data_IF_534936018559
#
_entry.id   IF_534936018559
#
_cell.length_a   1.000
_cell.length_b   1.000
_cell.length_c   1.000
_cell.angle_alpha   90.00
_cell.angle_beta   90.00
_cell.angle_gamma   90.00
#
_symmetry.space_group_name_H-M   'P 1'
#
loop_
_entity.id
_entity.type
_entity.pdbx_description
1 polymer ?
#
# COMPACT_ATOMS: atom_id res chain seq x y z
N UNK A 1 16.28 -7.17 -19.32
CA UNK A 1 14.73 -7.80 -18.59
C UNK A 1 14.08 -7.52 -19.01
N UNK A 2 12.56 -8.13 -19.33
CA UNK A 2 10.99 -7.52 -19.11
C UNK A 2 10.37 -7.57 -17.77
N UNK A 3 9.83 -6.61 -17.15
CA UNK A 3 8.98 -6.45 -15.23
C UNK A 3 8.21 -7.66 -15.86
N UNK A 4 7.80 -8.21 -14.51
CA UNK A 4 7.09 -8.68 -14.61
C UNK A 4 5.11 -8.66 -14.83
N UNK A 5 4.30 -9.34 -15.22
CA UNK A 5 3.32 -8.82 -16.27
C UNK A 5 2.57 -7.99 -15.12
N UNK A 6 2.42 -8.31 -13.66
CA UNK A 6 2.06 -7.36 -12.65
C UNK A 6 2.38 -5.76 -12.48
N UNK A 7 3.98 -6.06 -12.60
CA UNK A 7 4.77 -4.70 -12.78
C UNK A 7 4.34 -4.08 -14.22
N UNK A 8 4.18 -4.77 -15.05
CA UNK A 8 3.39 -3.47 -16.31
C UNK A 8 2.56 -3.41 -16.03
N UNK A 9 1.15 -4.19 -15.56
CA UNK A 9 -0.08 -3.89 -15.26
C UNK A 9 -0.35 -2.72 -14.21
N UNK A 10 0.77 -2.15 -13.46
CA UNK A 10 0.27 -0.94 -12.45
C UNK A 10 1.47 -0.08 -13.17
N UNK A 11 2.34 -0.16 -14.31
CA UNK A 11 2.87 0.93 -14.62
C UNK A 11 4.48 0.51 -14.58
N UNK A 12 5.13 -0.33 -14.03
CA UNK A 12 6.22 -0.33 -13.80
C UNK A 12 6.82 -1.12 -14.76
N UNK A 13 7.48 -0.08 -15.88
CA UNK A 13 7.90 -0.81 -17.35
C UNK A 13 9.44 -0.95 -17.61
N UNK A 14 10.04 -0.80 -16.18
CA UNK A 14 11.30 -1.06 -16.39
C UNK A 14 11.93 -1.29 -15.08
N UNK A 15 13.20 -2.14 -14.76
CA UNK A 15 14.03 -2.41 -14.04
C UNK A 15 14.72 -1.48 -14.34
N UNK A 16 15.55 -1.00 -12.24
CA UNK A 16 16.52 -0.23 -12.70
C UNK A 16 18.03 -0.61 -12.74
N UNK A 17 18.42 -2.40 -12.36
CA UNK A 17 19.02 -2.92 -12.88
C UNK A 17 18.97 -3.91 -13.96
N UNK A 18 20.01 -4.13 -14.47
CA UNK A 18 19.27 -5.23 -15.64
C UNK A 18 20.10 -6.73 -15.18
N UNK A 19 19.64 -7.39 -14.28
CA UNK A 19 19.80 -8.80 -13.67
C UNK A 19 18.44 -9.76 -14.04
N UNK A 20 19.15 -10.94 -13.80
CA UNK A 20 18.02 -12.48 -14.28
C UNK A 20 17.52 -12.60 -12.99
N UNK A 21 16.22 -12.97 -13.11
CA UNK A 21 15.29 -13.67 -11.87
C UNK A 21 15.93 -13.95 -11.39
N UNK A 22 15.89 -14.06 -9.94
CA UNK A 22 15.73 -14.83 -8.89
C UNK A 22 15.29 -15.02 -7.85
N UNK A 23 14.66 -16.52 -7.67
CA UNK A 23 13.26 -16.84 -6.88
C UNK A 23 13.44 -16.54 -5.59
N UNK A 24 12.56 -16.14 -4.99
CA UNK A 24 12.75 -15.49 -3.18
C UNK A 24 10.86 -16.16 -2.89
N UNK A 25 10.81 -16.18 -1.90
CA UNK A 25 9.92 -16.72 -1.04
C UNK A 25 10.15 -15.89 0.30
N UNK A 26 9.03 -15.19 0.97
CA UNK A 26 8.80 -14.21 2.81
C UNK A 26 7.91 -15.27 3.17
N UNK A 27 7.87 -15.97 4.23
CA UNK A 27 7.39 -16.43 5.45
C UNK A 27 6.76 -15.59 6.19
N UNK A 28 5.42 -14.95 5.49
CA UNK A 28 4.81 -14.31 6.44
C UNK A 28 3.43 -14.34 7.58
N UNK A 29 3.34 -13.78 8.55
CA UNK A 29 3.88 -12.47 9.11
C UNK A 29 5.23 -12.03 9.42
N UNK A 30 6.28 -12.96 9.51
CA UNK A 30 6.80 -13.21 10.93
C UNK A 30 8.72 -13.18 9.81
N UNK A 31 8.14 -13.05 9.06
CA UNK A 31 9.41 -12.55 7.61
C UNK A 31 9.54 -11.45 7.09
N UNK A 32 8.47 -10.64 7.43
CA UNK A 32 8.51 -9.40 7.26
C UNK A 32 8.32 -8.37 8.05
N UNK A 33 9.03 -8.03 8.76
CA UNK A 33 8.88 -6.92 10.18
C UNK A 33 9.62 -5.62 9.63
N UNK A 34 8.56 -4.73 10.50
CA UNK A 34 8.31 -3.48 10.03
C UNK A 34 8.47 -2.29 11.53
N UNK A 35 9.74 -1.97 11.21
CA UNK A 35 9.23 -0.75 12.69
C UNK A 35 9.61 0.87 12.08
N UNK A 36 8.58 1.72 12.68
CA UNK A 36 8.88 3.20 12.38
C UNK A 36 10.25 3.57 13.13
N UNK A 37 10.20 4.42 12.08
CA UNK A 37 11.25 5.76 12.42
C UNK A 37 11.14 7.03 12.69
N UNK A 38 11.45 7.40 13.93
CA UNK A 38 11.41 8.78 14.40
C UNK A 38 12.62 9.10 14.95
N UNK A 39 12.87 10.82 13.86
CA UNK A 39 14.43 11.46 13.94
C UNK A 39 15.22 10.26 13.18
N UNK A 40 14.98 9.09 12.07
CA UNK A 40 15.72 8.26 11.50
C UNK A 40 16.45 7.48 12.91
N UNK A 41 15.71 7.00 13.64
CA UNK A 41 15.77 6.22 15.07
C UNK A 41 14.41 5.18 15.17
N UNK A 42 14.86 3.89 15.60
CA UNK A 42 13.47 2.99 16.05
C UNK A 42 12.69 3.51 16.80
N UNK A 43 11.05 3.40 16.45
CA UNK A 43 10.41 3.91 17.31
C UNK A 43 10.45 3.21 18.95
N UNK A 44 10.81 1.92 19.28
CA UNK A 44 10.88 0.92 20.27
C UNK A 44 12.01 2.07 21.37
N UNK A 45 13.07 2.85 20.76
CA UNK A 45 14.33 3.36 21.42
C UNK A 45 13.79 4.63 22.08
N UNK A 46 12.06 4.93 21.93
CA UNK A 46 11.45 6.68 22.07
C UNK A 46 11.44 6.34 23.18
N UNK A 47 12.09 7.53 23.89
CA UNK A 47 11.15 7.89 25.26
C UNK A 47 10.88 9.04 25.46
N UNK A 48 9.50 8.97 25.88
CA UNK A 48 8.54 10.51 26.16
C UNK A 48 8.79 11.24 27.32
N UNK A 49 8.64 12.62 27.57
CA UNK A 49 8.27 13.29 28.77
C UNK A 49 7.76 12.70 29.85
N UNK A 50 7.60 13.20 31.30
CA UNK A 50 7.23 13.08 32.33
C UNK A 50 5.53 13.39 32.30
N UNK A 51 5.15 14.47 31.21
CA UNK A 51 3.81 15.17 31.21
C UNK A 51 3.96 15.47 29.60
N UNK A 52 2.83 15.47 29.21
CA UNK A 52 1.94 16.17 28.20
C UNK A 52 0.72 16.20 27.79
N UNK A 53 0.60 16.82 26.65
CA UNK A 53 -0.94 16.48 26.01
C UNK A 53 -1.35 15.58 25.74
N UNK A 54 -0.13 14.92 24.85
CA UNK A 54 -0.77 13.21 24.14
C UNK A 54 0.33 11.83 25.45
N UNK A 55 -0.16 11.05 25.34
CA UNK A 55 -0.07 9.87 26.07
C UNK A 55 0.45 9.18 24.73
N UNK A 56 1.84 8.67 24.73
CA UNK A 56 2.42 7.71 23.71
C UNK A 56 2.53 6.63 24.14
N UNK A 57 1.94 5.39 23.49
CA UNK A 57 1.84 4.10 23.26
C UNK A 57 2.82 3.59 22.04
N UNK A 58 4.04 2.42 22.43
CA UNK A 58 4.48 1.41 21.22
C UNK A 58 3.26 0.63 20.91
N UNK A 59 3.04 0.31 20.16
CA UNK A 59 2.34 -1.08 19.63
C UNK A 59 3.16 -1.43 18.42
N UNK A 60 3.14 -3.49 19.24
CA UNK A 60 3.26 -4.05 18.19
C UNK A 60 2.58 -5.05 17.96
N UNK A 61 2.15 -5.23 16.44
CA UNK A 61 1.76 -6.04 15.99
C UNK A 61 1.53 -6.95 15.05
N UNK A 62 1.01 -8.05 14.87
CA UNK A 62 1.87 -9.53 14.05
C UNK A 62 0.15 -9.83 13.10
N UNK A 63 0.27 -10.01 12.21
CA UNK A 63 -0.89 -10.81 11.19
C UNK A 63 -2.35 -9.73 11.58
N UNK A 64 -2.24 -8.95 11.92
CA UNK A 64 -3.46 -8.05 11.96
C UNK A 64 -3.15 -6.93 11.48
N UNK A 65 -5.10 -6.50 10.96
CA UNK A 65 -5.64 -5.32 10.10
C UNK A 65 -5.58 -4.47 10.68
N UNK A 66 -4.97 -3.33 10.82
CA UNK A 66 -4.65 -2.08 11.74
C UNK A 66 -5.92 -1.45 11.94
N UNK A 67 -6.75 -0.84 11.09
CA UNK A 67 -8.29 -0.27 11.52
C UNK A 67 -9.19 -1.24 12.81
N UNK A 68 -8.82 -2.76 12.70
CA UNK A 68 -9.11 -3.54 13.64
C UNK A 68 -8.87 -3.06 14.86
N UNK A 69 -6.98 -3.26 15.09
CA UNK A 69 -6.70 -2.93 16.25
C UNK A 69 -6.61 -1.78 16.66
N UNK A 70 -6.99 -0.71 16.20
CA UNK A 70 -7.51 0.34 16.49
C UNK A 70 -8.79 0.26 17.21
N UNK A 71 -9.94 0.20 16.41
CA UNK A 71 -11.05 -0.60 16.92
C UNK A 71 -11.12 -0.58 18.34
N UNK A 72 -10.65 -1.85 18.44
CA UNK A 72 -10.21 -2.38 19.56
C UNK A 72 -9.75 -2.05 20.67
N UNK A 73 -8.55 -1.15 20.43
CA UNK A 73 -8.15 0.19 21.60
C UNK A 73 -9.00 0.59 22.10
N UNK A 74 -9.70 1.53 20.77
CA UNK A 74 -10.53 2.61 21.34
C UNK A 74 -11.96 2.34 21.84
N UNK A 75 -12.27 0.71 22.13
CA UNK A 75 -13.33 0.38 22.75
C UNK A 75 -12.89 0.29 23.87
N UNK A 76 -12.02 -0.11 24.18
CA UNK A 76 -11.48 -0.64 26.12
C UNK A 76 -10.85 0.56 26.30
N UNK A 77 -10.05 1.54 25.90
CA UNK A 77 -10.05 2.63 26.34
C UNK A 77 -10.91 3.93 26.35
N UNK A 78 -11.61 3.69 25.48
CA UNK A 78 -12.68 4.70 25.23
C UNK A 78 -12.07 6.32 24.78
N UNK A 79 -11.05 6.12 24.13
CA UNK A 79 -10.26 7.28 23.66
C UNK A 79 -10.15 6.91 21.97
N UNK A 80 -9.87 8.21 21.52
CA UNK A 80 -9.63 8.17 19.97
C UNK A 80 -8.08 8.23 19.91
N UNK A 81 -7.61 6.99 19.19
CA UNK A 81 -6.42 6.68 19.08
C UNK A 81 -5.96 7.64 17.96
N UNK A 82 -5.03 8.23 17.70
CA UNK A 82 -4.31 9.04 16.19
C UNK A 82 -2.93 7.68 16.08
N UNK A 83 -2.31 8.18 14.54
CA UNK A 83 -1.05 7.29 14.51
C UNK A 83 -0.90 8.16 13.06
N UNK A 84 0.37 8.07 12.75
CA UNK A 84 0.97 8.34 11.47
C UNK A 84 0.76 7.89 10.32
N UNK A 85 0.88 7.03 10.21
CA UNK A 85 0.76 5.96 9.18
C UNK A 85 -0.06 4.13 9.27
N UNK A 86 -0.44 3.76 8.64
CA UNK A 86 -1.00 2.17 8.62
C UNK A 86 0.24 1.25 8.53
N UNK A 87 0.29 0.09 8.92
CA UNK A 87 1.05 -1.00 8.29
C UNK A 87 0.64 -2.04 7.88
N UNK A 88 1.33 -2.91 7.09
CA UNK A 88 0.96 -4.06 6.46
C UNK A 88 0.03 -5.21 7.68
N UNK A 89 -0.94 -5.23 7.20
CA UNK A 89 -2.02 -6.47 8.46
C UNK A 89 -0.58 -7.94 8.04
N UNK A 90 -0.28 -8.16 7.22
CA UNK A 90 0.77 -9.56 7.04
C UNK A 90 1.75 -9.47 7.62
N UNK A 91 2.39 -8.64 8.37
CA UNK A 91 3.75 -8.01 8.83
C UNK A 91 3.45 -8.67 10.25
N UNK A 92 4.86 -8.43 11.08
CA UNK A 92 4.92 -7.54 12.41
C UNK A 92 5.66 -6.51 12.03
N UNK A 93 4.63 -5.49 12.85
CA UNK A 93 5.09 -4.27 13.02
C UNK A 93 4.92 -3.57 13.85
N UNK A 94 5.92 -2.93 14.30
CA UNK A 94 6.15 -1.45 15.79
C UNK A 94 5.68 -0.20 15.24
N UNK A 95 5.32 0.49 15.72
CA UNK A 95 5.17 1.79 15.56
C UNK A 95 4.36 2.73 16.87
N UNK A 96 4.82 4.06 16.84
CA UNK A 96 3.80 4.95 17.90
C UNK A 96 2.65 5.31 17.66
N UNK A 97 1.87 4.98 18.58
CA UNK A 97 -0.10 5.65 19.02
C UNK A 97 -0.26 6.61 19.89
N UNK A 98 -1.18 7.41 19.52
CA UNK A 98 -0.68 8.64 20.85
C UNK A 98 -2.58 8.51 20.84
N UNK A 99 -2.69 9.11 21.98
CA UNK A 99 -4.10 9.64 22.80
C UNK A 99 -3.66 11.05 23.34
N UNK A 100 -5.16 11.62 23.46
CA UNK A 100 -5.24 13.15 24.33
C UNK A 100 -5.03 12.47 25.51
N UNK A 101 -4.17 12.98 26.08
CA UNK A 101 -3.78 12.11 27.80
C UNK A 101 -5.06 13.09 28.97
N UNK A 102 -5.58 13.91 28.41
CA UNK A 102 -6.80 14.00 29.27
C UNK A 102 -8.23 13.10 28.93
N UNK A 103 -7.77 12.18 27.91
CA UNK A 103 -9.29 11.30 27.52
C UNK A 103 -8.71 10.06 28.41
N UNK A 104 -7.84 9.98 29.74
CA UNK A 104 -7.89 8.71 31.24
C UNK A 104 -7.56 9.76 31.95
N UNK A 105 -8.70 8.60 33.08
CA UNK A 105 -8.10 9.13 34.23
C UNK A 105 -7.08 8.75 35.12
N UNK A 106 -6.66 7.26 34.34
CA UNK A 106 -5.10 6.76 34.79
C UNK A 106 -4.80 6.20 33.07
N UNK A 107 -3.78 6.38 32.63
CA UNK A 107 -3.30 6.00 31.35
C UNK A 107 -2.47 4.24 31.36
N UNK A 108 -3.08 3.71 30.74
CA UNK A 108 -2.68 2.00 30.78
C UNK A 108 -1.16 2.17 30.73
N UNK A 109 -0.62 1.26 31.74
CA UNK A 109 0.91 0.77 31.10
C UNK A 109 0.97 0.30 30.43
N UNK A 110 0.27 -0.78 30.05
CA UNK A 110 0.45 -2.28 29.20
C UNK A 110 -0.82 -2.75 29.12
N UNK A 111 -1.17 -3.02 27.19
CA UNK A 111 -2.28 -4.20 27.38
C UNK A 111 -1.43 -4.92 26.16
N UNK A 112 -2.57 -6.31 25.91
CA UNK A 112 -2.26 -7.91 25.11
C UNK A 112 -3.65 -7.97 25.02
N UNK A 113 -3.80 -7.85 23.88
CA UNK A 113 -4.92 -8.64 22.50
C UNK A 113 -5.01 -9.92 23.89
N UNK A 114 -6.22 -10.76 23.52
CA UNK A 114 -6.41 -12.11 24.27
C UNK A 114 -5.89 -12.78 23.11
N UNK A 115 -6.06 -12.28 21.92
CA UNK A 115 -5.14 -13.44 20.73
C UNK A 115 -3.72 -13.78 20.60
N UNK A 116 -3.00 -12.42 21.66
CA UNK A 116 -1.66 -12.66 21.33
C UNK A 116 -1.53 -11.80 20.11
N UNK A 117 -2.27 -10.66 19.45
CA UNK A 117 -2.08 -10.62 17.77
C UNK A 117 -1.23 -9.35 18.19
N UNK A 118 -1.59 -8.31 18.96
CA UNK A 118 -0.67 -6.71 19.22
C UNK A 118 -0.58 -6.79 21.07
N UNK A 119 0.62 -5.52 21.27
CA UNK A 119 0.83 -5.75 22.22
C UNK A 119 0.62 -3.70 22.53
N UNK A 120 0.26 -3.06 23.26
CA UNK A 120 0.10 -1.40 23.38
C UNK A 120 0.80 -0.67 24.61
N UNK A 121 2.07 -0.36 24.76
CA UNK A 121 2.65 -0.17 25.90
C UNK A 121 2.77 1.32 26.05
N UNK A 122 2.78 1.95 27.08
CA UNK A 122 3.22 3.21 27.38
C UNK A 122 4.56 3.42 27.44
N UNK A 123 5.05 4.28 26.65
CA UNK A 123 6.16 4.69 26.61
C UNK A 123 6.75 6.71 27.06
N UNK A 124 5.88 7.28 27.42
CA UNK A 124 5.69 8.87 27.83
C UNK A 124 4.95 9.41 26.89
N UNK A 125 4.71 10.87 27.78
CA UNK A 125 4.28 11.75 26.65
C UNK A 125 4.93 12.76 25.92
N UNK A 126 4.28 13.52 25.09
CA UNK A 126 4.37 14.04 23.55
C UNK A 126 3.61 15.58 23.50
N UNK A 127 4.26 16.45 23.62
CA UNK A 127 3.00 17.78 23.54
C UNK A 127 2.65 18.14 21.95
N UNK A 128 2.76 17.56 20.84
CA UNK A 128 3.03 17.23 19.29
C UNK A 128 3.11 16.05 19.20
N UNK A 129 3.06 15.96 17.25
CA UNK A 129 3.09 14.52 17.08
C UNK A 129 4.58 14.98 16.71
N UNK A 130 4.89 13.63 16.33
CA UNK A 130 6.44 13.05 16.33
C UNK A 130 6.62 13.17 14.59
N UNK A 131 7.97 13.28 14.29
CA UNK A 131 8.30 13.30 13.31
C UNK A 131 8.82 11.80 12.65
N UNK A 132 8.02 11.21 11.68
CA UNK A 132 8.04 10.16 11.32
C UNK A 132 8.94 10.45 9.97
N UNK A 133 10.12 9.67 10.21
CA UNK A 133 10.99 10.32 8.47
C UNK A 133 10.90 8.87 8.03
N UNK A 134 10.65 7.54 8.25
CA UNK A 134 10.62 6.49 7.52
C UNK A 134 10.19 5.30 8.72
N UNK A 135 10.63 3.92 7.56
CA UNK A 135 10.40 2.78 8.61
C UNK A 135 11.73 1.88 7.92
N UNK A 136 12.19 0.94 9.43
CA UNK A 136 13.43 0.10 9.29
C UNK A 136 12.33 -1.11 8.90
N UNK A 137 12.90 -1.85 8.02
CA UNK A 137 12.65 -2.96 7.32
C UNK A 137 13.90 -4.42 7.62
N UNK A 138 13.28 -5.63 8.47
CA UNK A 138 13.98 -6.53 8.54
C UNK A 138 13.55 -7.92 7.70
N UNK A 139 13.94 -8.42 6.73
CA UNK A 139 12.91 -9.14 5.72
C UNK A 139 13.95 -10.33 5.56
N UNK A 140 13.25 -11.53 6.41
CA UNK A 140 13.76 -12.70 5.96
C UNK A 140 13.67 -13.49 4.58
N UNK A 141 14.97 -13.29 3.90
CA UNK A 141 14.87 -14.36 3.07
C UNK A 141 14.83 -16.11 2.44
N UNK A 142 13.53 -16.56 1.59
CA UNK A 142 14.46 -17.87 1.23
C UNK A 142 14.51 -17.62 -0.34
N UNK A 143 15.73 -18.84 -1.03
CA UNK A 143 16.10 -18.86 -2.04
C UNK A 143 15.49 -20.40 -2.43
N UNK A 144 16.16 -20.77 -3.48
CA UNK A 144 15.67 -22.03 -3.91
C UNK A 144 16.84 -23.15 -3.57
N UNK A 145 18.25 -21.96 -3.60
CA UNK A 145 19.41 -22.82 -3.86
C UNK A 145 20.39 -21.70 -3.27
N UNK A 146 21.38 -22.30 -2.95
CA UNK A 146 22.98 -21.50 -2.50
C UNK A 146 23.28 -20.43 -3.65
N UNK A 147 23.49 -20.74 -4.67
CA UNK A 147 23.55 -19.78 -5.86
C UNK A 147 22.71 -19.07 -5.86
N UNK A 148 21.57 -18.84 -5.87
CA UNK A 148 20.75 -17.56 -6.07
C UNK A 148 20.77 -16.76 -4.60
N UNK A 149 21.48 -17.89 -3.40
CA UNK A 149 21.39 -17.05 -2.33
C UNK A 149 22.62 -15.84 -2.36
N UNK A 150 23.64 -16.42 -2.79
CA UNK A 150 25.02 -15.71 -3.10
C UNK A 150 24.64 -14.55 -4.11
N UNK A 151 23.98 -14.64 -5.19
CA UNK A 151 23.52 -13.86 -6.39
C UNK A 151 22.83 -12.86 -5.56
N UNK A 152 21.50 -13.00 -4.81
CA UNK A 152 21.04 -11.93 -4.12
C UNK A 152 22.20 -11.16 -2.94
N UNK A 153 22.99 -11.67 -2.40
CA UNK A 153 23.92 -10.94 -1.20
C UNK A 153 24.81 -9.84 -2.04
N UNK A 154 25.57 -10.02 -3.02
CA UNK A 154 25.66 -9.32 -3.86
C UNK A 154 25.28 -8.39 -4.86
N UNK A 155 23.73 -8.53 -5.10
CA UNK A 155 22.78 -7.72 -5.40
C UNK A 155 22.49 -6.43 -3.95
N UNK A 156 22.60 -6.91 -3.09
CA UNK A 156 22.24 -6.45 -1.41
C UNK A 156 23.36 -5.33 -1.81
N UNK A 157 24.71 -5.42 -1.99
CA UNK A 157 26.25 -5.03 -2.28
C UNK A 157 25.70 -4.07 -3.03
N UNK A 158 25.18 -4.21 -4.31
CA UNK A 158 25.45 -3.24 -5.24
C UNK A 158 23.88 -2.00 -4.91
N UNK A 159 23.09 -2.33 -4.48
CA UNK A 159 21.76 -1.94 -4.29
C UNK A 159 22.37 -0.59 -2.87
N UNK A 160 23.10 -1.31 -1.96
CA UNK A 160 24.12 -0.57 -0.97
C UNK A 160 25.13 0.71 -1.36
N UNK A 161 25.90 0.11 -2.62
CA UNK A 161 26.68 1.33 -3.25
C UNK A 161 26.09 2.02 -4.02
N UNK A 162 24.86 2.04 -4.76
CA UNK A 162 24.14 2.84 -4.83
C UNK A 162 23.62 3.80 -4.15
N UNK A 163 22.99 3.63 -3.64
CA UNK A 163 21.88 4.25 -2.30
C UNK A 163 20.88 4.61 -2.69
N UNK A 164 20.37 4.36 -3.55
CA UNK A 164 19.00 4.81 -4.67
C UNK A 164 18.51 4.06 -5.19
N UNK A 165 17.02 3.70 -5.04
CA UNK A 165 15.99 3.10 -5.95
C UNK A 165 15.23 3.62 -6.70
N UNK A 166 14.31 3.50 -7.75
CA UNK A 166 13.46 4.25 -8.58
C UNK A 166 12.27 4.13 -7.30
N UNK A 167 11.67 5.43 -6.75
CA UNK A 167 10.24 5.68 -6.03
C UNK A 167 9.24 5.18 -6.24
N UNK A 168 9.08 3.66 -7.19
CA UNK A 168 7.72 3.42 -7.43
C UNK A 168 6.81 3.39 -6.18
N UNK A 169 5.04 3.71 -6.84
CA UNK A 169 4.17 3.48 -5.97
C UNK A 169 4.16 2.35 -6.36
N UNK A 170 3.44 1.40 -4.82
CA UNK A 170 4.11 -0.10 -4.37
C UNK A 170 2.55 -0.96 -4.92
N UNK A 171 2.54 -2.11 -4.99
CA UNK A 171 1.25 -2.84 -5.06
C UNK A 171 0.18 -3.01 -4.47
N UNK A 172 0.41 -2.48 -2.99
CA UNK A 172 -0.64 -2.42 -1.78
C UNK A 172 -1.04 -1.29 -2.28
N UNK A 173 -0.90 -0.16 -3.58
CA UNK A 173 -2.03 1.21 -3.66
C UNK A 173 -2.69 0.70 -4.95
N UNK A 174 -2.79 -0.18 -5.72
CA UNK A 174 -2.95 -1.15 -7.05
C UNK A 174 -4.27 -1.85 -6.07
N UNK A 175 -3.68 -3.03 -5.07
CA UNK A 175 -4.52 -4.28 -4.54
C UNK A 175 -3.81 -5.32 -4.86
N UNK A 176 -2.90 -5.85 -3.81
CA UNK A 176 -1.82 -6.81 -3.75
C UNK A 176 -2.39 -8.23 -4.52
N UNK A 177 -3.92 -8.60 -3.93
CA UNK A 177 -4.63 -9.59 -4.62
C UNK A 177 -5.77 -9.38 -6.14
N UNK A 178 -5.88 -8.15 -5.90
CA UNK A 178 -6.81 -7.50 -7.10
C UNK A 178 -6.17 -6.00 -7.75
N UNK A 179 -4.89 -6.42 -8.15
CA UNK A 179 -4.40 -4.72 -8.73
C UNK A 179 -5.20 -4.14 -9.76
N UNK A 180 -6.52 -3.62 -9.65
CA UNK A 180 -7.83 -3.16 -10.36
C UNK A 180 -7.69 -1.58 -9.61
N UNK A 181 -7.11 -1.14 -8.82
CA UNK A 181 -7.85 0.02 -8.11
C UNK A 181 -7.70 1.36 -9.47
N UNK A 182 -6.60 1.09 -10.13
CA UNK A 182 -6.25 1.82 -10.83
C UNK A 182 -6.88 2.29 -11.96
N UNK A 183 -7.68 1.11 -12.73
CA UNK A 183 -8.75 0.86 -13.76
C UNK A 183 -10.08 1.08 -13.26
N UNK A 184 -10.38 0.86 -11.99
CA UNK A 184 -12.09 0.99 -11.79
C UNK A 184 -11.50 2.95 -11.59
N UNK A 185 -10.46 3.74 -11.15
CA UNK A 185 -10.07 4.92 -11.13
C UNK A 185 -10.52 5.88 -12.69
N UNK A 186 -9.60 5.31 -14.01
CA UNK A 186 -9.26 5.37 -15.39
C UNK A 186 -11.17 5.54 -15.66
N UNK A 187 -11.70 4.61 -15.14
CA UNK A 187 -13.31 4.04 -15.70
C UNK A 187 -14.11 5.30 -14.80
N UNK A 188 -13.81 5.36 -13.55
CA UNK A 188 -14.59 6.26 -12.79
C UNK A 188 -14.19 7.98 -13.80
N UNK A 189 -13.05 8.11 -14.28
CA UNK A 189 -12.79 9.83 -14.60
C UNK A 189 -13.28 9.98 -16.31
N UNK A 190 -12.91 8.58 -16.76
CA UNK A 190 -14.52 8.16 -17.97
C UNK A 190 -15.90 8.60 -17.61
N UNK A 191 -16.18 8.45 -16.99
CA UNK A 191 -17.81 8.40 -16.38
C UNK A 191 -18.52 6.68 -16.92
N UNK A 192 -17.49 5.98 -17.42
CA UNK A 192 -18.00 4.44 -17.53
C UNK A 192 -18.66 3.68 -15.95
N UNK A 193 -19.23 4.65 -15.76
CA UNK A 193 -20.45 4.15 -14.53
C UNK A 193 -20.43 2.74 -14.12
N UNK A 194 -20.97 1.62 -15.22
CA UNK A 194 -21.23 0.43 -15.36
C UNK A 194 -19.72 -0.44 -15.32
N UNK A 195 -19.01 -0.05 -16.14
CA UNK A 195 -17.87 -0.92 -16.26
C UNK A 195 -17.04 -1.19 -14.99
N UNK A 196 -17.03 0.55 -14.44
CA UNK A 196 -16.46 0.91 -12.88
C UNK A 196 -16.89 -0.39 -11.79
N UNK A 197 -18.73 0.14 -11.77
CA UNK A 197 -19.01 -0.91 -10.91
C UNK A 197 -19.21 -2.19 -10.99
N UNK A 198 -19.10 -3.05 -11.95
CA UNK A 198 -18.72 -4.32 -13.00
C UNK A 198 -17.41 -4.40 -12.11
N UNK A 199 -16.44 -3.84 -12.52
CA UNK A 199 -14.92 -4.04 -11.59
C UNK A 199 -14.98 -4.18 -10.34
N UNK A 200 -15.61 -3.23 -9.74
CA UNK A 200 -15.77 -3.38 -8.45
C UNK A 200 -16.23 -4.74 -7.68
N UNK A 201 -17.09 -5.23 -8.50
CA UNK A 201 -18.02 -6.42 -8.30
C UNK A 201 -17.72 -7.74 -8.69
N UNK A 202 -17.15 -7.64 -10.21
CA UNK A 202 -16.82 -8.33 -10.86
C UNK A 202 -14.99 -9.16 -11.00
N UNK A 203 -15.07 -9.56 -12.08
CA UNK A 203 -13.69 -9.87 -12.27
C UNK A 203 -12.79 -10.95 -11.21
N UNK A 204 -12.55 -12.39 -11.61
CA UNK A 204 -12.18 -12.97 -10.61
C UNK A 204 -10.29 -12.93 -10.68
N UNK A 205 -9.67 -12.94 -10.48
CA UNK A 205 -8.12 -12.99 -10.19
C UNK A 205 -8.12 -14.37 -9.14
N UNK A 206 -6.45 -14.74 -9.63
CA UNK A 206 -6.60 -16.23 -9.08
C UNK A 206 -5.88 -16.51 -7.69
N UNK A 207 -5.09 -14.84 -6.96
CA UNK A 207 -5.08 -14.99 -5.70
C UNK A 207 -5.84 -14.62 -4.90
N UNK A 208 -7.59 -14.53 -5.16
CA UNK A 208 -8.35 -14.28 -4.42
C UNK A 208 -8.89 -15.62 -3.97
N UNK A 209 -9.45 -15.72 -2.91
CA UNK A 209 -10.26 -16.72 -1.50
C UNK A 209 -11.04 -17.54 -2.82
N UNK A 210 -11.26 -18.96 -3.24
CA UNK A 210 -11.78 -19.39 -4.39
C UNK A 210 -13.56 -19.53 -4.27
N UNK A 211 -13.93 -19.51 -2.71
CA UNK A 211 -15.25 -19.09 -2.86
C UNK A 211 -16.03 -17.71 -3.09
N UNK A 212 -15.18 -16.69 -2.91
CA UNK A 212 -15.07 -15.49 -3.60
C UNK A 212 -14.67 -15.22 -5.24
N UNK A 213 -13.67 -15.44 -5.81
CA UNK A 213 -13.27 -16.00 -7.33
C UNK A 213 -15.01 -16.14 -7.83
N UNK A 214 -14.87 -17.72 -7.34
CA UNK A 214 -16.73 -18.21 -7.38
C UNK A 214 -17.70 -17.31 -8.32
N UNK A 215 -18.08 -16.38 -6.57
CA UNK A 215 -19.21 -15.67 -7.17
C UNK A 215 -18.92 -14.39 -8.14
N UNK A 216 -17.88 -13.98 -8.27
CA UNK A 216 -17.23 -13.05 -8.80
C UNK A 216 -17.18 -13.47 -10.80
N UNK A 217 -16.93 -14.74 -11.00
CA UNK A 217 -16.61 -15.48 -11.88
C UNK A 217 -17.91 -15.38 -12.62
N UNK A 218 -19.15 -15.90 -11.51
CA UNK A 218 -20.83 -16.08 -11.81
C UNK A 218 -21.26 -14.52 -12.59
N UNK A 219 -20.64 -13.93 -11.75
CA UNK A 219 -21.32 -12.39 -11.63
C UNK A 219 -20.38 -11.73 -12.89
N UNK A 220 -19.36 -11.86 -13.22
CA UNK A 220 -18.74 -11.22 -14.47
C UNK A 220 -19.59 -11.67 -16.04
N UNK A 221 -19.97 -13.62 -16.06
CA UNK A 221 -20.81 -13.99 -16.90
C UNK A 221 -22.08 -13.73 -16.85
N UNK A 222 -22.45 -13.12 -15.78
CA UNK A 222 -24.15 -12.99 -15.61
C UNK A 222 -24.55 -12.08 -16.25
N UNK A 223 -25.83 -11.86 -16.59
CA UNK A 223 -26.37 -10.86 -17.42
C UNK A 223 -27.07 -9.76 -16.22
N UNK A 224 -27.58 -8.52 -16.33
CA UNK A 224 -27.93 -7.09 -15.64
C UNK A 224 -28.96 -8.04 -14.47
N UNK A 225 -30.13 -8.69 -14.65
CA UNK A 225 -31.14 -8.51 -14.10
C UNK A 225 -30.91 -9.82 -13.19
N UNK A 226 -29.53 -10.68 -12.82
CA UNK A 226 -29.63 -11.03 -12.18
C UNK A 226 -28.97 -10.35 -10.71
N UNK A 227 -28.83 -9.39 -10.32
CA UNK A 227 -28.04 -8.42 -9.54
C UNK A 227 -28.15 -8.46 -7.99
N UNK A 228 -29.95 -9.00 -7.56
CA UNK A 228 -30.29 -9.44 -6.47
C UNK A 228 -30.02 -10.75 -5.99
N UNK A 229 -29.11 -11.71 -6.59
CA UNK A 229 -29.15 -12.74 -5.98
C UNK A 229 -27.64 -13.10 -5.87
N UNK A 230 -27.00 -12.09 -6.40
CA UNK A 230 -25.55 -11.73 -5.65
C UNK A 230 -25.58 -11.43 -4.60
N UNK A 231 -26.25 -10.44 -4.27
CA UNK A 231 -26.52 -9.89 -2.95
C UNK A 231 -25.87 -11.05 -1.70
N UNK A 232 -27.28 -11.78 -1.94
CA UNK A 232 -27.00 -13.04 -1.02
C UNK A 232 -25.60 -13.80 -0.79
N UNK A 233 -25.36 -14.36 -2.29
CA UNK A 233 -23.58 -14.85 -2.85
C UNK A 233 -22.68 -13.88 -1.93
N UNK A 234 -22.24 -12.79 -1.48
CA UNK A 234 -21.15 -11.97 -1.01
C UNK A 234 -21.41 -12.03 0.39
N UNK A 235 -20.33 -13.22 0.74
CA UNK A 235 -19.83 -12.94 2.45
C UNK A 235 -20.17 -11.91 3.15
N UNK A 236 -20.45 -11.69 4.52
CA UNK A 236 -21.19 -10.57 4.80
C UNK A 236 -19.50 -9.89 5.11
N UNK A 237 -18.59 -10.39 5.19
CA UNK A 237 -17.24 -9.60 5.37
C UNK A 237 -16.78 -9.07 3.60
N UNK A 238 -17.37 -9.27 2.71
CA UNK A 238 -17.71 -8.30 1.35
C UNK A 238 -18.55 -6.95 1.77
N UNK A 239 -18.29 -6.15 2.67
CA UNK A 239 -19.16 -5.17 3.07
C UNK A 239 -18.85 -4.18 2.06
N UNK A 240 -18.51 -3.61 1.37
CA UNK A 240 -18.49 -2.37 0.39
C UNK A 240 -19.07 -3.19 -0.97
N UNK A 241 -18.75 -4.74 -1.61
CA UNK A 241 -19.51 -5.33 -2.85
C UNK A 241 -20.75 -5.19 -2.27
N UNK A 242 -21.45 -5.81 -1.31
CA UNK A 242 -22.69 -5.87 -0.33
C UNK A 242 -23.25 -4.42 -0.82
N UNK A 243 -22.88 -3.46 -0.06
CA UNK A 243 -23.43 -1.87 0.00
C UNK A 243 -23.12 -1.13 -1.20
N UNK A 244 -22.67 -1.63 -2.74
CA UNK A 244 -22.40 -1.68 -3.98
C UNK A 244 -24.25 -1.97 -4.46
N UNK A 245 -23.94 -3.58 -4.67
CA UNK A 245 -24.96 -4.37 -5.13
C UNK A 245 -26.41 -3.63 -4.54
N UNK A 246 -26.26 -3.74 -2.71
CA UNK A 246 -27.89 -3.13 -2.40
C UNK A 246 -28.23 -1.71 -2.70
N UNK A 247 -27.35 -1.01 -3.16
CA UNK A 247 -27.62 0.42 -3.82
C UNK A 247 -27.98 0.22 -5.19
N UNK A 248 -27.30 0.00 -5.86
CA UNK A 248 -28.28 -0.71 -7.39
C UNK A 248 -29.47 -1.42 -7.12
N UNK A 249 -29.60 -2.48 -6.05
CA UNK A 249 -30.82 -3.06 -6.48
C UNK A 249 -31.75 -1.73 -6.08
N UNK A 250 -31.87 -0.82 -5.06
CA UNK A 250 -32.64 0.51 -4.84
C UNK A 250 -33.05 1.29 -6.11
N UNK A 251 -31.85 1.67 -6.38
CA UNK A 251 -32.03 3.12 -7.28
C UNK A 251 -32.18 2.39 -8.83
N UNK A 252 -31.39 1.38 -9.37
CA UNK A 252 -31.71 0.73 -11.21
C UNK A 252 -30.31 1.42 -11.62
N UNK A 253 -29.75 2.28 -10.95
CA UNK A 253 -28.69 2.84 -11.28
C UNK A 253 -26.95 2.97 -11.01
N UNK A 254 -26.24 2.59 -11.78
CA UNK A 254 -24.99 2.27 -11.54
C UNK A 254 -24.45 3.71 -11.39
N UNK A 255 -24.38 4.79 -11.58
CA UNK A 255 -24.12 6.08 -11.03
C UNK A 255 -24.68 6.03 -9.90
N UNK A 256 -25.76 6.22 -9.59
CA UNK A 256 -26.33 6.79 -8.30
C UNK A 256 -26.28 5.77 -7.10
N UNK A 257 -25.63 4.03 -7.88
CA UNK A 257 -25.51 3.18 -6.70
C UNK A 257 -23.87 3.02 -6.43
N UNK A 258 -23.01 3.95 -6.63
CA UNK A 258 -21.57 4.22 -6.82
C UNK A 258 -21.68 5.46 -6.00
N UNK A 259 -22.69 6.59 -5.85
CA UNK A 259 -22.37 7.52 -5.21
C UNK A 259 -23.08 8.01 -3.82
N UNK A 260 -23.72 6.81 -4.15
CA UNK A 260 -24.37 6.47 -2.73
C UNK A 260 -24.10 5.65 -1.49
N UNK A 261 -22.45 4.83 -2.63
CA UNK A 261 -21.84 3.73 -1.73
C UNK A 261 -21.38 4.79 -0.76
N UNK A 262 -20.83 3.74 0.54
CA UNK A 262 -19.66 3.67 1.73
C UNK A 262 -18.15 3.51 1.03
N UNK A 263 -18.38 3.25 -0.25
CA UNK A 263 -16.81 3.02 -1.04
C UNK A 263 -15.97 4.38 -0.77
N UNK A 264 -15.04 4.74 -0.73
CA UNK A 264 -13.46 5.87 -0.68
C UNK A 264 -13.43 5.55 -2.03
N UNK A 265 -14.46 6.49 -3.22
CA UNK A 265 -14.18 6.63 -4.18
C UNK A 265 -12.70 7.20 -4.91
N UNK A 266 -12.52 8.41 -3.85
CA UNK A 266 -10.70 8.85 -4.31
C UNK A 266 -9.80 8.05 -4.26
N UNK A 267 -9.88 7.01 -3.84
CA UNK A 267 -8.51 5.83 -3.75
C UNK A 267 -8.41 5.42 -5.15
N UNK A 268 -9.68 5.08 -5.84
CA UNK A 268 -9.18 4.37 -6.90
C UNK A 268 -8.56 5.61 -8.13
N UNK A 269 -9.12 6.99 -7.85
CA UNK A 269 -9.02 7.90 -8.85
C UNK A 269 -7.39 8.09 -8.15
N UNK A 270 -6.91 8.37 -7.02
CA UNK A 270 -5.72 8.11 -6.84
C UNK A 270 -4.42 7.27 -7.04
N UNK A 271 -5.36 5.69 -7.14
CA UNK A 271 -4.52 4.79 -7.75
C UNK A 271 -4.08 4.99 -9.28
N UNK A 272 -5.21 5.38 -9.93
CA UNK A 272 -4.89 6.16 -11.52
C UNK A 272 -3.77 6.77 -11.20
N UNK A 273 -3.77 7.86 -10.65
CA UNK A 273 -2.56 9.11 -10.62
C UNK A 273 -1.42 8.43 -10.45
N UNK A 274 -0.99 7.24 -9.13
CA UNK A 274 -0.53 6.55 -8.90
C UNK A 274 0.02 5.13 -10.12
N UNK A 275 -0.76 5.38 -10.96
CA UNK A 275 -0.49 4.56 -12.27
C UNK A 275 0.38 4.96 -13.61
N UNK A 276 -0.36 6.23 -14.03
CA UNK A 276 0.18 7.18 -14.38
C UNK A 276 1.94 7.71 -14.00
N UNK A 277 2.00 8.20 -12.99
CA UNK A 277 3.53 8.12 -12.00
C UNK A 277 4.13 7.25 -12.29
N UNK A 278 3.80 6.13 -12.08
CA UNK A 278 4.81 4.93 -12.53
C UNK A 278 5.48 4.81 -14.17
N UNK A 279 4.69 5.06 -15.09
CA UNK A 279 4.51 4.92 -16.29
C UNK A 279 5.41 6.34 -16.40
N UNK A 280 5.36 7.63 -15.78
CA UNK A 280 5.89 8.67 -16.24
C UNK A 280 7.56 8.49 -15.64
N UNK A 281 7.63 7.68 -14.24
CA UNK A 281 8.89 7.44 -13.80
C UNK A 281 9.77 6.73 -14.48
N UNK A 282 8.84 5.08 -15.09
CA UNK A 282 9.77 4.43 -15.53
C UNK A 282 9.96 4.65 -16.80
N UNK A 283 9.42 5.92 -17.77
CA UNK A 283 10.09 6.95 -18.75
C UNK A 283 11.73 7.49 -19.02
N UNK A 284 11.32 7.95 -17.40
CA UNK A 284 12.76 9.41 -17.26
C UNK A 284 13.41 8.48 -16.59
N UNK A 285 13.66 7.67 -15.54
CA UNK A 285 14.56 7.38 -14.58
C UNK A 285 15.94 7.16 -14.87
N UNK A 286 16.01 6.72 -16.37
CA UNK A 286 17.32 6.62 -17.13
C UNK A 286 18.17 8.05 -16.85
N UNK A 287 17.85 9.10 -17.21
CA UNK A 287 17.95 10.23 -17.77
C UNK A 287 17.70 11.43 -16.24
N UNK A 288 17.53 11.16 -15.35
CA UNK A 288 17.65 11.75 -13.99
C UNK A 288 18.59 11.80 -13.58
N UNK A 289 19.29 12.66 -13.57
CA UNK A 289 20.76 12.89 -12.88
C UNK A 289 20.70 13.42 -11.27
N UNK A 290 19.84 13.93 -11.07
CA UNK A 290 19.46 14.76 -9.43
C UNK A 290 18.06 13.73 -9.35
N UNK A 291 18.91 12.52 -8.10
CA UNK A 291 18.17 11.40 -7.60
C UNK A 291 17.04 11.51 -6.30
N UNK A 292 17.62 13.30 -5.86
CA UNK A 292 16.60 14.18 -5.02
C UNK A 292 15.18 14.51 -5.50
N UNK A 293 15.32 14.65 -7.53
CA UNK A 293 14.24 15.37 -7.81
C UNK A 293 12.95 15.00 -7.53
N UNK A 294 11.94 15.90 -6.99
CA UNK A 294 10.54 16.17 -6.81
C UNK A 294 9.56 15.76 -8.80
N UNK A 295 9.08 14.95 -8.43
CA UNK A 295 8.05 14.56 -9.90
C UNK A 295 6.67 15.22 -9.58
N UNK A 296 6.09 15.50 -10.39
CA UNK A 296 4.71 16.18 -9.99
C UNK A 296 3.99 16.06 -10.73
N UNK A 297 2.67 15.05 -10.38
CA UNK A 297 1.24 14.64 -11.39
C UNK A 297 0.53 15.77 -10.95
N UNK A 298 0.04 16.95 -12.12
CA UNK A 298 -0.95 17.74 -11.84
C UNK A 298 -2.20 16.68 -11.86
N UNK A 299 -3.09 17.55 -11.50
CA UNK A 299 -4.87 17.41 -11.55
C UNK A 299 -5.15 18.17 -12.88
N UNK A 300 -4.44 19.00 -13.48
CA UNK A 300 -4.94 19.47 -14.83
C UNK A 300 -4.17 19.84 -15.34
N UNK A 301 -4.21 18.96 -16.70
CA UNK A 301 -3.29 18.79 -18.37
C UNK A 301 -2.42 20.06 -18.29
N UNK A 302 -3.21 21.26 -18.04
CA UNK A 302 -1.94 23.02 -18.50
C UNK A 302 -0.82 22.74 -17.24
N UNK A 303 -0.66 22.10 -16.40
CA UNK A 303 0.35 21.83 -15.60
C UNK A 303 1.24 19.97 -16.05
N UNK A 304 0.86 19.99 -16.93
CA UNK A 304 1.54 18.56 -17.65
C UNK A 304 2.51 19.18 -18.84
N UNK A 305 3.51 18.71 -18.32
CA UNK A 305 5.12 18.80 -19.64
C UNK A 305 4.19 17.13 -20.75
N UNK A 306 5.28 17.48 -21.59
CA UNK A 306 4.52 16.76 -22.67
C UNK A 306 4.69 15.27 -22.72
N UNK A 307 5.43 14.50 -21.79
CA UNK A 307 5.15 12.94 -21.56
C UNK A 307 4.04 13.06 -20.65
N UNK A 308 3.83 13.36 -19.53
CA UNK A 308 2.42 13.61 -18.68
C UNK A 308 1.58 13.31 -19.55
N UNK A 309 1.17 14.82 -20.43
CA UNK A 309 0.10 14.58 -21.58
C UNK A 309 0.10 13.70 -22.49
N UNK A 310 1.18 12.98 -23.14
CA UNK A 310 0.79 11.69 -24.20
C UNK A 310 0.69 10.44 -22.95
N UNK A 311 0.86 10.46 -21.69
CA UNK A 311 0.65 8.95 -21.00
C UNK A 311 -1.11 8.78 -20.61
N UNK A 312 -1.39 10.05 -20.52
CA UNK A 312 -3.09 10.43 -20.20
C UNK A 312 -3.78 10.09 -21.18
N UNK A 313 -3.55 10.64 -22.32
CA UNK A 313 -3.66 10.51 -23.47
C UNK A 313 -3.91 8.93 -24.36
N UNK A 314 -2.79 8.22 -24.17
CA UNK A 314 -2.71 6.63 -24.20
C UNK A 314 -3.65 6.41 -23.50
N UNK A 315 -4.56 6.67 -21.94
CA UNK A 315 -5.12 5.99 -21.43
C UNK A 315 -6.67 6.70 -22.18
N UNK A 316 -7.00 7.30 -23.34
CA UNK A 316 -7.49 8.05 -23.08
C UNK A 316 -8.72 8.96 -22.44
N UNK A 317 -7.82 9.35 -21.39
CA UNK A 317 -8.27 10.93 -20.65
C UNK A 317 -8.24 11.92 -21.10
N UNK A 318 -9.34 12.97 -21.45
CA UNK A 318 -9.15 14.14 -22.14
C UNK A 318 -8.99 15.39 -20.74
N UNK A 319 -8.56 16.06 -21.35
CA UNK A 319 -8.07 18.11 -20.43
C UNK A 319 -9.12 17.59 -19.62
N UNK A 320 -10.33 17.67 -19.71
CA UNK A 320 -11.40 18.14 -18.63
C UNK A 320 -12.01 16.63 -17.71
N UNK A 321 -11.05 15.33 -17.96
CA UNK A 321 -11.79 14.05 -17.13
C UNK A 321 -10.99 14.75 -16.04
N UNK A 322 -10.18 14.98 -15.52
CA UNK A 322 -9.10 14.87 -14.00
C UNK A 322 -9.93 15.30 -12.92
N UNK A 323 -10.87 15.94 -13.09
CA UNK A 323 -11.48 16.76 -11.99
C UNK A 323 -13.30 16.59 -11.44
N UNK A 324 -14.17 17.07 -11.19
CA UNK A 324 -15.52 16.70 -10.80
C UNK A 324 -16.24 15.31 -10.86
N UNK A 325 -15.38 14.35 -10.80
CA UNK A 325 -16.04 13.05 -10.35
C UNK A 325 -16.96 12.72 -8.84
N UNK A 326 -17.89 12.74 -8.91
CA UNK A 326 -18.66 13.09 -7.41
C UNK A 326 -18.31 13.74 -6.54
N UNK A 327 -17.36 15.28 -6.65
CA UNK A 327 -17.22 16.21 -6.40
C UNK A 327 -15.87 15.88 -5.38
N UNK A 328 -15.05 14.51 -5.63
CA UNK A 328 -13.98 14.08 -5.23
C UNK A 328 -13.01 15.13 -5.41
N UNK A 329 -12.29 15.33 -4.16
CA UNK A 329 -11.17 16.47 -3.91
C UNK A 329 -9.59 15.06 -4.50
N UNK A 330 -9.48 15.56 -5.59
CA UNK A 330 -8.23 15.07 -5.89
C UNK A 330 -7.22 15.91 -5.77
N UNK A 331 -5.98 15.37 -5.45
CA UNK A 331 -4.70 16.33 -5.18
C UNK A 331 -3.72 15.47 -5.90
N UNK A 332 -2.89 17.38 -6.02
CA UNK A 332 -1.62 16.72 -6.46
C UNK A 332 -1.01 15.93 -6.20
N UNK A 333 -0.15 15.02 -7.36
CA UNK A 333 0.55 13.78 -6.33
C UNK A 333 2.01 14.34 -6.54
N UNK A 334 2.61 14.68 -5.17
CA UNK A 334 4.14 15.33 -5.80
C UNK A 334 5.02 14.04 -4.88
N UNK A 335 6.25 14.05 -5.27
CA UNK A 335 7.25 12.45 -5.15
C UNK A 335 8.66 12.50 -5.39
N UNK A 336 9.34 12.73 -4.74
CA UNK A 336 11.16 11.78 -5.12
C UNK A 336 10.67 11.16 -6.25
N UNK A 337 11.75 11.13 -7.43
CA UNK A 337 12.01 10.24 -8.32
C UNK A 337 12.67 8.95 -7.42
N UNK A 338 13.27 9.05 -6.86
CA UNK A 338 14.01 7.66 -6.07
C UNK A 338 14.16 8.11 -4.52
N UNK A 339 13.96 6.69 -4.20
CA UNK A 339 13.92 6.81 -2.46
C UNK A 339 15.13 6.51 -2.58
N UNK A 340 16.14 7.29 -1.06
CA UNK A 340 17.03 6.85 -0.87
C UNK A 340 16.85 5.54 0.25
N UNK A 341 17.61 4.15 -0.01
CA UNK A 341 17.90 3.29 0.77
C UNK A 341 19.42 3.53 1.53
N UNK A 342 18.97 3.30 3.02
CA UNK A 342 19.87 3.48 4.32
C UNK A 342 19.88 2.12 4.89
N UNK A 343 20.99 2.31 5.84
CA UNK A 343 21.34 0.98 6.80
C UNK A 343 21.31 -0.30 5.84
N UNK A 344 21.70 -0.67 5.05
CA UNK A 344 21.96 -1.83 4.39
C UNK A 344 22.47 -2.71 4.81
N UNK A 345 22.12 -3.68 5.35
CA UNK A 345 23.30 -4.83 5.97
C UNK A 345 22.25 -6.37 5.49
N UNK A 346 23.17 -7.27 5.79
CA UNK A 346 22.16 -8.61 5.71
C UNK A 346 23.43 -9.66 6.73
N UNK A 347 22.57 -10.82 7.03
CA UNK A 347 23.16 -11.94 7.74
C UNK A 347 22.36 -12.77 7.13
N UNK A 348 23.27 -14.44 7.22
CA UNK A 348 22.53 -15.70 6.91
C UNK A 348 22.37 -16.02 7.93
N UNK A 349 21.06 -17.01 8.55
CA UNK A 349 20.20 -18.13 9.47
C UNK A 349 19.96 -19.22 8.24
N UNK A 350 20.78 -20.43 8.91
CA UNK A 350 19.90 -21.55 8.46
C UNK A 350 19.20 -21.69 6.95
N UNK A 351 19.88 -20.83 6.17
CA UNK A 351 20.15 -21.06 4.82
C UNK A 351 18.87 -19.96 4.23
N UNK A 352 18.70 -18.95 5.22
CA UNK A 352 17.95 -17.94 5.07
C UNK A 352 18.73 -16.64 5.26
N UNK A 353 18.55 -15.56 4.35
CA UNK A 353 18.72 -14.31 4.51
C UNK A 353 18.14 -13.15 5.07
N UNK A 354 18.51 -12.68 5.90
CA UNK A 354 18.37 -12.11 6.71
C UNK A 354 18.52 -10.46 6.24
N UNK A 355 17.91 -9.53 5.44
CA UNK A 355 17.84 -8.36 4.77
C UNK A 355 17.18 -7.09 5.59
N UNK A 356 18.03 -6.30 6.21
CA UNK A 356 17.82 -4.96 6.96
C UNK A 356 18.12 -3.79 6.04
N UNK A 357 17.46 -2.92 5.92
CA UNK A 357 17.11 -1.83 5.70
C UNK A 357 16.29 -0.59 5.81
N UNK A 358 16.42 0.59 6.07
CA UNK A 358 15.87 2.12 6.18
C UNK A 358 15.19 2.55 5.27
N UNK A 359 13.78 2.74 4.43
CA UNK A 359 13.22 3.68 3.90
C UNK A 359 12.47 4.85 4.03
N UNK A 360 12.94 6.00 3.38
CA UNK A 360 11.87 7.13 3.55
C UNK A 360 10.49 7.04 3.93
N UNK A 361 9.42 8.04 4.33
CA UNK A 361 8.22 8.13 4.37
C UNK A 361 7.85 7.93 2.86
N UNK A 362 7.02 7.09 2.98
CA UNK A 362 6.03 7.18 1.74
C UNK A 362 6.62 6.27 0.56
N UNK A 363 7.78 5.85 0.80
CA UNK A 363 8.80 4.49 -0.12
C UNK A 363 8.06 3.50 0.61
N UNK A 364 8.19 1.76 -0.54
CA UNK A 364 7.40 0.55 -0.39
C UNK A 364 8.88 -0.65 -0.32
N UNK A 365 8.92 -0.73 0.80
CA UNK A 365 9.69 -2.14 1.07
C UNK A 365 9.59 -2.75 -0.06
N UNK A 366 8.56 -3.37 -0.66
CA UNK A 366 8.05 -4.11 -1.99
C UNK A 366 8.72 -3.76 -3.33
N UNK A 367 9.27 -2.72 -3.05
CA UNK A 367 9.96 -1.98 -4.62
C UNK A 367 11.09 -2.26 -4.75
N UNK A 368 11.91 -2.33 -3.24
CA UNK A 368 13.43 -2.74 -3.22
C UNK A 368 13.13 -4.34 -3.02
N UNK A 369 12.48 -4.89 -2.89
CA UNK A 369 12.38 -6.35 -2.94
C UNK A 369 12.09 -6.89 -4.63
N UNK A 370 11.20 -6.03 -5.54
CA UNK A 370 11.35 -6.26 -6.82
C UNK A 370 12.83 -5.68 -7.08
N UNK A 371 13.15 -5.04 -7.35
CA UNK A 371 14.63 -4.82 -8.14
C UNK A 371 15.80 -6.01 -7.36
N UNK A 372 15.42 -6.18 -6.57
CA UNK A 372 16.90 -7.24 -5.70
C UNK A 372 16.33 -8.67 -6.50
N UNK A 373 15.05 -8.95 -6.91
CA UNK A 373 14.78 -10.65 -7.00
C UNK A 373 14.14 -10.25 -8.67
N UNK A 374 13.77 -9.50 -9.34
CA UNK A 374 12.74 -9.26 -10.08
C UNK A 374 11.95 -10.43 -10.79
N UNK A 375 11.32 -10.98 -9.66
CA UNK A 375 10.17 -12.26 -9.78
C UNK A 375 8.83 -11.75 -9.52
N UNK A 376 7.97 -12.76 -9.66
CA UNK A 376 7.06 -12.45 -9.41
C UNK A 376 6.58 -11.35 -8.08
N UNK A 377 5.96 -10.93 -8.20
CA UNK A 377 5.46 -9.70 -6.86
C UNK A 377 5.08 -10.33 -6.26
N UNK A 378 3.70 -11.57 -6.12
CA UNK A 378 2.96 -12.62 -5.98
C UNK A 378 3.51 -13.31 -4.47
N UNK A 379 4.94 -13.80 -4.92
CA UNK A 379 6.38 -14.21 -3.95
C UNK A 379 6.39 -13.16 -2.77
N UNK A 380 6.06 -11.92 -2.85
CA UNK A 380 6.92 -11.20 -1.73
C UNK A 380 5.81 -9.89 -1.45
N UNK A 381 4.85 -9.85 -1.94
CA UNK A 381 3.71 -9.36 -1.38
C UNK A 381 2.55 -9.70 -0.56
#
# INVERSE_FOLDING_TARGET
MKPNEIDLAIGMEKYFFDWTEVKMNISRPEGFKVTEEIDDKSCESWKGLENGKYAVFLLTKKGRDHFSVMREINLNFRSKISYIGIKDANAVSSQLIYADARSFSNIPQFYEAEDGSFTMKFVGFANEKLPHTGNFFSITVETKSNDELQEMKQRILEISKEGYLPNFIGYQRFGTRRPISHVIGKLLLKREWEKAFKWIIGFPFLAENEKIRKVRSVFHSSRRDKVREFLEAFPSSSFYERNLLRNYVITGSYYEALKRSSLPLDIYIDAFQAYIFNRYLSRLMGEIKDKECVIKMPIYFSGCDDLCKELYEEEGIDRGMLTGVFKVKVRELQRKAFMKVRSVSFSEEKNRLIINFSLPRGSYATIFLRELSHTNPLMFT
#
